data_IF_280328089912
#
_entry.id   IF_280328089912
#
_cell.length_a   1.000
_cell.length_b   1.000
_cell.length_c   1.000
_cell.angle_alpha   90.00
_cell.angle_beta   90.00
_cell.angle_gamma   90.00
#
_symmetry.space_group_name_H-M   'P 1'
#
loop_
_entity.id
_entity.type
_entity.pdbx_description
1 polymer ?
#
# COMPACT_ATOMS: atom_id res chain seq x y z
N UNK A 1 -21.99 17.21 17.41
CA UNK A 1 -21.42 17.67 16.16
C UNK A 1 -20.38 18.29 15.73
N UNK A 2 -19.13 17.01 15.75
CA UNK A 2 -18.13 17.62 15.35
C UNK A 2 -17.84 18.71 13.85
N UNK A 3 -17.68 19.78 14.17
CA UNK A 3 -17.15 20.92 13.08
C UNK A 3 -16.56 20.06 12.60
N UNK A 4 -16.07 19.37 11.36
CA UNK A 4 -15.17 19.54 10.51
C UNK A 4 -14.98 20.68 10.12
N UNK A 5 -13.57 20.92 10.84
CA UNK A 5 -12.75 21.95 10.24
C UNK A 5 -12.18 21.95 8.95
N UNK A 6 -12.05 23.26 8.36
CA UNK A 6 -11.96 23.65 7.04
C UNK A 6 -10.58 23.31 6.52
N UNK A 7 -10.26 22.06 5.71
CA UNK A 7 -8.97 21.88 5.61
C UNK A 7 -8.09 22.72 4.26
N UNK A 8 -8.79 23.96 4.36
CA UNK A 8 -8.29 24.10 3.29
C UNK A 8 -6.44 24.63 3.31
N UNK A 9 -5.85 24.68 4.02
CA UNK A 9 -4.58 24.86 3.84
C UNK A 9 -3.36 23.77 4.04
N UNK A 10 -3.82 22.44 3.76
CA UNK A 10 -3.63 21.19 2.89
C UNK A 10 -3.35 21.27 1.75
N UNK A 11 -2.39 21.08 1.10
CA UNK A 11 -1.67 21.13 -0.53
C UNK A 11 -1.74 19.43 -0.66
N UNK A 12 -1.89 19.81 -1.92
CA UNK A 12 -2.53 18.24 -2.71
C UNK A 12 -0.90 17.04 -1.83
N UNK A 13 -1.31 16.03 -1.06
CA UNK A 13 -0.59 15.15 -0.93
C UNK A 13 0.41 14.24 -1.63
N UNK A 14 1.41 13.97 -1.27
CA UNK A 14 2.58 13.08 -1.56
C UNK A 14 3.21 13.94 -2.72
N UNK A 15 3.40 14.60 -2.58
CA UNK A 15 4.40 15.51 -3.83
C UNK A 15 5.47 15.21 -3.99
N UNK A 16 6.44 15.14 -2.91
CA UNK A 16 7.78 14.70 -2.97
C UNK A 16 8.06 13.59 -3.54
N UNK A 17 7.45 12.29 -3.36
CA UNK A 17 7.44 11.03 -3.94
C UNK A 17 6.40 10.53 -4.18
N UNK A 18 6.02 9.96 -5.40
CA UNK A 18 4.97 8.91 -5.99
C UNK A 18 4.81 8.02 -5.04
N UNK A 19 3.43 8.40 -4.33
CA UNK A 19 2.57 7.28 -3.79
C UNK A 19 1.31 6.54 -4.77
N UNK A 20 1.37 5.53 -4.36
CA UNK A 20 0.00 4.68 -5.44
C UNK A 20 -0.79 4.52 -4.40
N UNK A 21 -2.24 4.63 -4.85
CA UNK A 21 -3.47 4.27 -3.78
C UNK A 21 -4.28 3.22 -4.90
N UNK A 22 -5.11 2.86 -4.09
CA UNK A 22 -6.12 2.04 -5.04
C UNK A 22 -7.59 2.33 -4.50
N UNK A 23 -8.82 2.43 -5.97
CA UNK A 23 -9.98 3.17 -5.47
C UNK A 23 -10.80 1.80 -6.11
N UNK A 24 -11.44 1.47 -5.62
CA UNK A 24 -13.00 1.16 -6.40
C UNK A 24 -13.63 2.31 -7.33
N UNK A 25 -14.09 1.73 -8.61
CA UNK A 25 -15.57 2.89 -8.96
C UNK A 25 -16.68 2.15 -8.97
N UNK A 26 -17.55 3.33 -8.12
CA UNK A 26 -18.55 2.74 -8.82
C UNK A 26 -19.72 3.96 -8.33
N UNK A 27 -20.85 4.16 -8.70
CA UNK A 27 -21.69 4.97 -9.63
C UNK A 27 -20.76 6.26 -9.59
N UNK A 28 -19.60 6.56 -9.81
CA UNK A 28 -19.20 7.76 -9.97
C UNK A 28 -18.46 8.47 -9.19
N UNK A 29 -18.58 7.70 -7.76
CA UNK A 29 -17.40 7.94 -6.69
C UNK A 29 -16.25 6.74 -6.85
N UNK A 30 -15.48 7.32 -5.76
CA UNK A 30 -13.91 6.81 -5.90
C UNK A 30 -14.40 6.30 -4.20
N UNK A 31 -14.14 5.17 -3.89
CA UNK A 31 -14.07 4.55 -2.82
C UNK A 31 -12.40 3.79 -3.16
N UNK A 32 -11.76 4.36 -1.46
CA UNK A 32 -10.48 4.46 -1.34
C UNK A 32 -10.71 3.35 -0.90
N UNK A 33 -9.48 2.09 -0.55
CA UNK A 33 -9.05 1.33 -0.54
C UNK A 33 -8.34 1.71 0.87
N UNK A 34 -8.64 1.03 2.53
CA UNK A 34 -8.13 1.76 3.91
C UNK A 34 -7.44 0.75 4.40
N UNK A 35 -6.85 0.58 5.43
CA UNK A 35 -6.78 -0.36 6.72
C UNK A 35 -6.89 0.22 7.73
N UNK A 36 -7.95 -0.77 8.72
CA UNK A 36 -8.36 -0.70 9.86
C UNK A 36 -7.23 -0.41 10.88
N UNK A 37 -7.18 0.89 11.63
CA UNK A 37 -6.13 1.42 12.63
C UNK A 37 -6.82 2.07 13.80
N UNK A 38 -6.47 1.91 14.76
CA UNK A 38 -7.21 2.07 16.71
C UNK A 38 -7.90 3.20 16.35
N UNK A 39 -7.12 4.57 15.07
CA UNK A 39 -7.77 5.79 14.92
C UNK A 39 -8.91 5.84 14.41
N UNK A 40 -9.04 4.41 13.25
CA UNK A 40 -10.54 4.74 12.30
C UNK A 40 -9.69 4.03 11.12
N UNK A 41 -9.88 4.03 9.99
CA UNK A 41 -9.99 3.97 8.72
C UNK A 41 -8.75 4.24 7.93
N UNK A 42 -7.90 3.79 8.03
CA UNK A 42 -6.32 5.28 7.47
C UNK A 42 -6.27 4.44 5.63
N UNK A 43 -5.72 5.62 5.06
CA UNK A 43 -5.56 5.38 3.46
C UNK A 43 -4.45 4.50 2.84
N UNK A 44 -5.00 3.04 2.55
CA UNK A 44 -3.69 2.40 2.13
C UNK A 44 -2.97 2.90 1.06
N UNK A 45 -1.36 3.00 1.25
CA UNK A 45 -0.67 3.61 0.18
C UNK A 45 0.48 2.46 -0.12
N UNK A 46 1.33 2.61 -1.48
CA UNK A 46 2.04 2.20 -2.10
C UNK A 46 3.10 2.80 -2.43
N UNK A 47 4.54 2.57 -1.99
CA UNK A 47 5.95 3.47 -2.87
C UNK A 47 6.36 2.15 -4.02
N UNK A 48 5.59 1.46 -4.01
CA UNK A 48 5.36 -0.08 -5.48
C UNK A 48 4.97 0.50 -6.32
N UNK A 49 4.74 0.52 -7.80
CA UNK A 49 3.78 0.84 -8.32
C UNK A 49 2.59 -0.91 -8.56
N UNK A 50 4.00 -2.22 -8.52
CA UNK A 50 3.29 -2.85 -8.87
C UNK A 50 2.72 -3.95 -7.68
N UNK A 51 3.08 -3.29 -6.11
CA UNK A 51 2.28 -3.64 -5.27
C UNK A 51 1.31 -3.14 -5.27
N UNK A 52 1.24 -1.60 -5.55
CA UNK A 52 -0.59 -1.49 -5.85
C UNK A 52 -1.23 -1.66 -6.91
N UNK A 53 -0.65 -2.78 -7.83
CA UNK A 53 -1.21 -3.72 -8.69
C UNK A 53 -1.49 -5.15 -8.56
N UNK A 54 -0.70 -5.74 -7.48
CA UNK A 54 -0.88 -7.22 -6.99
C UNK A 54 -1.97 -7.61 -5.58
N UNK A 55 -1.73 -6.11 -4.92
CA UNK A 55 -3.25 -5.44 -4.23
C UNK A 55 -4.71 -5.90 -5.25
N UNK A 56 -4.58 -5.11 -6.42
CA UNK A 56 -5.55 -5.03 -7.10
C UNK A 56 -6.21 -6.12 -8.33
N UNK A 57 -4.87 -6.82 -8.50
CA UNK A 57 -4.81 -8.27 -9.11
C UNK A 57 -6.19 -9.38 -7.90
N UNK A 58 -5.38 -8.95 -6.54
CA UNK A 58 -6.08 -9.93 -5.34
C UNK A 58 -7.49 -9.31 -4.97
N UNK A 59 -7.74 -8.21 -4.87
CA UNK A 59 -9.46 -7.76 -4.46
C UNK A 59 -10.27 -8.10 -5.86
N UNK A 60 -9.70 -8.26 -7.21
CA UNK A 60 -10.51 -8.67 -8.54
C UNK A 60 -10.86 -9.79 -8.52
N UNK A 61 -9.44 -10.66 -8.29
CA UNK A 61 -9.82 -12.24 -7.86
C UNK A 61 -10.97 -12.99 -7.42
N UNK A 62 -10.78 -12.02 -6.00
CA UNK A 62 -11.84 -12.58 -5.06
C UNK A 62 -13.06 -12.16 -5.14
N UNK A 63 -13.60 -11.78 -6.63
CA UNK A 63 -15.37 -11.87 -7.55
C UNK A 63 -15.91 -10.85 -6.78
N UNK A 64 -15.32 -9.36 -6.30
CA UNK A 64 -16.58 -8.31 -6.06
C UNK A 64 -17.27 -7.93 -6.80
N UNK A 65 -16.82 -7.84 -8.23
CA UNK A 65 -17.54 -7.18 -8.72
C UNK A 65 -17.18 -6.01 -9.15
N UNK A 66 -16.19 -4.89 -8.26
CA UNK A 66 -15.97 -3.82 -8.06
C UNK A 66 -14.61 -3.70 -8.54
N UNK A 67 -14.80 -2.91 -9.93
CA UNK A 67 -13.23 -2.16 -10.73
C UNK A 67 -12.67 -1.24 -10.07
N UNK A 68 -11.06 -2.00 -9.70
CA UNK A 68 -10.45 -1.55 -8.95
C UNK A 68 -9.24 -0.82 -9.98
N UNK A 69 -8.88 0.52 -9.57
CA UNK A 69 -7.67 1.21 -10.13
C UNK A 69 -6.93 1.60 -9.19
N UNK A 70 -5.58 1.21 -9.78
CA UNK A 70 -4.38 2.30 -9.05
C UNK A 70 -4.54 3.68 -9.27
N UNK A 71 -4.14 4.58 -8.96
CA UNK A 71 -4.13 6.08 -8.77
C UNK A 71 -2.64 6.54 -8.35
N UNK A 72 -2.64 7.54 -8.63
CA UNK A 72 -1.44 8.34 -8.25
C UNK A 72 -1.50 8.95 -6.47
N UNK A 73 -1.31 9.23 -5.25
CA UNK A 73 -1.76 9.24 -4.32
C UNK A 73 -1.80 10.88 -4.29
N UNK A 74 -0.96 11.50 -5.26
CA UNK A 74 -1.26 12.87 -5.16
C UNK A 74 -2.81 13.57 -6.00
N UNK A 75 -3.55 12.79 -6.49
CA UNK A 75 -4.84 12.43 -6.47
C UNK A 75 -5.76 12.73 -5.69
N UNK A 76 -5.72 11.72 -4.65
CA UNK A 76 -6.23 11.73 -3.69
C UNK A 76 -6.70 13.39 -2.80
N UNK A 77 -7.77 13.09 -2.39
CA UNK A 77 -8.73 14.55 -2.02
C UNK A 77 -8.24 14.63 -0.33
N UNK A 78 -8.02 15.40 -0.11
CA UNK A 78 -7.28 15.97 1.64
C UNK A 78 -7.91 15.00 2.72
N UNK A 79 -9.40 15.05 2.54
CA UNK A 79 -10.46 14.50 3.33
C UNK A 79 -10.81 13.32 3.43
N UNK A 80 -9.74 12.23 2.26
CA UNK A 80 -9.80 11.67 2.53
C UNK A 80 -8.99 10.17 3.44
N UNK A 81 -7.89 11.32 3.49
CA UNK A 81 -6.26 10.97 4.87
C UNK A 81 -6.86 11.55 6.39
N UNK A 82 -8.38 12.41 6.41
CA UNK A 82 -8.83 12.72 7.85
C UNK A 82 -9.84 11.33 8.69
N UNK A 83 -8.86 11.27 9.84
CA UNK A 83 -9.88 10.14 10.57
C UNK A 83 -10.67 10.69 11.86
N UNK A 84 -11.46 10.45 12.38
CA UNK A 84 -12.45 11.15 12.87
C UNK A 84 -11.49 12.20 14.37
N UNK A 85 -10.48 11.07 14.64
CA UNK A 85 -9.56 12.46 15.63
C UNK A 85 -9.19 14.09 15.61
N UNK A 86 -9.06 14.04 13.92
CA UNK A 86 -9.22 15.53 13.20
C UNK A 86 -7.67 15.46 12.99
N UNK A 87 -6.97 14.07 12.76
CA UNK A 87 -5.83 13.48 12.18
C UNK A 87 -5.58 13.36 11.07
N UNK A 88 -4.45 13.70 9.96
CA UNK A 88 -4.58 13.07 8.91
C UNK A 88 -4.01 12.13 9.01
N UNK A 89 -4.15 10.44 7.90
CA UNK A 89 -3.61 9.11 8.36
C UNK A 89 -3.68 8.28 7.25
N UNK A 90 -2.48 7.91 7.15
CA UNK A 90 -2.29 7.04 6.02
C UNK A 90 -1.63 5.52 6.53
N UNK A 91 -1.67 4.07 6.05
CA UNK A 91 -0.92 2.94 6.23
C UNK A 91 -0.29 2.93 4.93
N UNK A 92 1.38 2.65 5.12
CA UNK A 92 2.04 2.82 3.89
C UNK A 92 2.62 1.31 3.96
N UNK A 93 2.03 0.34 2.79
CA UNK A 93 2.32 -0.82 2.52
C UNK A 93 4.10 -0.82 2.74
N UNK A 94 4.26 -1.86 3.17
CA UNK A 94 6.04 -1.97 3.22
C UNK A 94 6.70 -3.08 2.49
N UNK A 95 5.35 -4.38 2.87
CA UNK A 95 5.46 -6.03 2.22
C UNK A 95 4.21 -6.63 2.53
N UNK A 96 4.99 -7.92 1.96
CA UNK A 96 3.44 -8.74 2.31
C UNK A 96 4.24 -9.60 3.29
N UNK A 97 2.77 -10.21 4.18
CA UNK A 97 2.97 -11.16 5.58
C UNK A 97 3.03 -12.42 4.89
N UNK A 98 3.70 -13.50 4.70
CA UNK A 98 4.29 -14.64 4.40
C UNK A 98 4.09 -15.86 5.80
N UNK A 99 3.34 -16.93 5.74
CA UNK A 99 4.19 -17.84 6.44
C UNK A 99 4.61 -19.07 5.64
N UNK A 100 5.68 -19.98 5.81
CA UNK A 100 6.18 -21.07 5.17
C UNK A 100 6.11 -20.77 3.28
N UNK A 101 6.94 -19.27 2.72
CA UNK A 101 6.75 -18.78 1.72
C UNK A 101 5.54 -18.82 0.92
N UNK A 102 4.36 -18.56 1.88
CA UNK A 102 3.24 -18.65 1.01
C UNK A 102 2.06 -17.24 1.55
N UNK A 103 1.75 -16.33 0.93
CA UNK A 103 1.13 -15.16 1.40
C UNK A 103 -0.04 -15.51 2.33
N UNK A 104 -0.28 -15.15 3.27
CA UNK A 104 -0.89 -14.85 4.14
C UNK A 104 -2.11 -13.89 3.61
N UNK A 105 -3.63 -14.49 3.80
CA UNK A 105 -4.74 -13.99 3.48
C UNK A 105 -5.56 -13.20 4.20
N UNK A 106 -6.49 -12.42 4.62
CA UNK A 106 -7.32 -12.36 5.50
C UNK A 106 -8.53 -13.37 5.10
N UNK A 107 -9.66 -13.75 5.73
CA UNK A 107 -10.98 -14.18 5.58
C UNK A 107 -11.54 -13.75 4.78
N UNK A 108 -11.35 -12.10 4.26
CA UNK A 108 -11.98 -11.45 2.91
C UNK A 108 -11.40 -11.55 2.25
N UNK A 109 -10.50 -12.42 1.48
CA UNK A 109 -9.53 -12.81 0.49
C UNK A 109 -8.48 -11.53 0.18
N UNK A 110 -8.04 -10.93 1.30
CA UNK A 110 -7.12 -9.74 0.97
C UNK A 110 -5.71 -10.04 1.78
N UNK A 111 -4.79 -10.14 1.05
CA UNK A 111 -3.68 -10.06 1.16
C UNK A 111 -2.84 -9.82 2.60
N UNK A 112 -2.53 -10.21 3.83
CA UNK A 112 -1.95 -9.47 4.54
C UNK A 112 -0.57 -8.80 4.46
N UNK A 113 -0.63 -7.55 4.89
CA UNK A 113 -0.14 -6.71 4.21
C UNK A 113 1.04 -6.29 6.30
N UNK A 114 2.48 -5.92 5.85
CA UNK A 114 2.96 -5.50 6.76
C UNK A 114 3.40 -3.91 6.43
N UNK A 115 2.13 -2.53 7.23
CA UNK A 115 2.32 -1.70 7.14
C UNK A 115 3.04 -0.80 8.21
N UNK A 116 3.18 0.53 7.55
CA UNK A 116 3.71 1.57 8.87
C UNK A 116 2.51 2.56 8.63
N UNK A 117 2.18 3.15 9.72
CA UNK A 117 1.15 4.37 10.03
C UNK A 117 2.06 5.52 9.88
N UNK A 118 1.72 6.45 8.51
CA UNK A 118 2.06 7.91 8.38
C UNK A 118 0.90 8.66 9.18
N UNK A 119 1.14 9.77 9.66
CA UNK A 119 0.69 10.42 10.58
C UNK A 119 0.66 11.84 10.39
N UNK A 120 0.14 12.86 10.47
CA UNK A 120 0.09 14.39 10.62
C UNK A 120 -1.13 14.92 11.04
N UNK A 121 -0.89 15.79 12.04
CA UNK A 121 -1.53 16.61 13.22
C UNK A 121 -1.90 17.72 12.30
N UNK A 122 -2.78 18.21 11.61
CA UNK A 122 -2.46 19.62 10.99
C UNK A 122 -2.66 20.77 12.22
N UNK A 123 -2.03 21.44 11.95
CA UNK A 123 -1.52 23.14 12.54
C UNK A 123 -2.93 24.46 11.38
N UNK A 124 -3.10 25.11 12.62
CA UNK A 124 -3.84 26.14 11.39
C UNK A 124 -3.69 26.96 10.73
N UNK A 125 -2.21 27.20 11.26
CA UNK A 125 -1.98 28.37 10.89
C UNK A 125 -0.14 27.94 9.71
N UNK A 126 -0.12 27.00 8.81
CA UNK A 126 0.55 26.70 8.12
C UNK A 126 0.31 25.72 7.32
N UNK A 127 0.48 25.99 5.43
CA UNK A 127 -0.01 25.27 4.81
C UNK A 127 1.15 23.81 5.07
N UNK A 128 -0.05 22.81 4.97
CA UNK A 128 1.23 21.62 5.51
C UNK A 128 1.07 20.81 4.20
N UNK A 129 1.99 19.83 4.08
CA UNK A 129 1.95 18.49 3.05
C UNK A 129 1.19 17.24 3.73
N UNK A 130 1.20 16.40 3.43
CA UNK A 130 1.43 15.24 3.66
C UNK A 130 2.04 14.10 3.06
N UNK A 131 3.25 13.34 3.39
CA UNK A 131 4.58 13.13 2.68
C UNK A 131 4.73 11.45 3.62
N UNK A 132 5.55 10.79 2.76
CA UNK A 132 6.24 9.76 3.35
C UNK A 132 7.48 10.17 4.52
N UNK A 133 7.35 10.16 5.27
CA UNK A 133 8.83 9.83 6.02
C UNK A 133 10.10 9.55 5.67
N UNK A 134 11.33 10.43 6.06
CA UNK A 134 12.50 9.61 5.78
C UNK A 134 12.65 7.73 6.45
N UNK A 135 12.03 8.25 8.08
CA UNK A 135 12.21 6.84 8.40
C UNK A 135 11.47 5.41 7.53
N UNK A 136 10.30 5.87 7.09
CA UNK A 136 9.55 5.08 6.26
C UNK A 136 9.93 4.34 5.29
N UNK A 137 10.75 5.50 4.43
CA UNK A 137 11.62 5.33 3.48
C UNK A 137 12.41 4.48 3.49
N UNK A 138 13.65 4.70 4.85
CA UNK A 138 14.73 3.94 5.16
C UNK A 138 14.20 2.86 5.98
N UNK A 139 12.74 2.33 6.25
CA UNK A 139 12.33 0.82 5.90
C UNK A 139 11.94 0.45 4.85
N UNK A 140 11.47 0.85 4.00
CA UNK A 140 11.51 0.55 3.22
C UNK A 140 12.54 -0.07 1.97
N UNK A 141 13.26 0.81 2.43
CA UNK A 141 14.76 0.56 1.23
C UNK A 141 15.78 -1.07 2.22
N UNK A 142 15.63 -0.68 3.80
CA UNK A 142 16.39 -1.81 4.57
C UNK A 142 15.35 -3.04 4.00
N UNK A 143 14.06 -2.92 3.74
CA UNK A 143 13.46 -4.49 3.12
C UNK A 143 13.57 -5.05 1.82
N UNK A 144 13.96 -3.90 1.04
CA UNK A 144 14.84 -4.39 -0.15
C UNK A 144 15.74 -4.47 -0.41
N UNK A 145 16.71 -4.38 0.23
CA UNK A 145 17.96 -4.50 0.36
C UNK A 145 17.84 -5.95 1.02
N UNK A 146 17.58 -6.18 2.04
CA UNK A 146 17.66 -7.69 2.64
C UNK A 146 17.17 -8.92 1.83
N UNK A 147 16.01 -8.29 0.99
CA UNK A 147 15.56 -9.36 -0.12
C UNK A 147 16.64 -9.48 -1.19
N UNK A 148 18.25 -8.69 -1.58
CA UNK A 148 18.48 -8.34 -2.43
C UNK A 148 18.27 -7.50 -4.06
N UNK A 149 17.20 -6.92 -3.42
CA UNK A 149 16.21 -5.93 -4.53
C UNK A 149 17.27 -4.57 -4.19
N UNK A 150 18.56 -4.38 -4.62
CA UNK A 150 18.90 -2.78 -4.19
C UNK A 150 18.27 -1.93 -5.27
N UNK A 151 18.06 -2.17 -6.26
CA UNK A 151 17.64 -1.22 -7.31
C UNK A 151 15.83 -1.34 -7.33
N UNK A 152 15.29 -1.51 -6.14
CA UNK A 152 13.66 -1.38 -6.38
C UNK A 152 13.16 0.02 -6.76
N UNK A 153 13.98 1.14 -6.28
CA UNK A 153 13.08 2.60 -6.59
C UNK A 153 13.69 2.63 -8.17
N UNK A 154 14.62 2.25 -9.05
CA UNK A 154 14.99 2.56 -10.29
C UNK A 154 13.92 1.50 -10.93
N UNK A 155 13.82 0.88 -10.73
CA UNK A 155 12.50 -0.33 -11.24
C UNK A 155 11.25 -0.01 -11.74
N UNK A 156 11.21 0.51 -10.04
CA UNK A 156 9.62 1.77 -10.00
C UNK A 156 9.41 3.20 -10.40
N UNK A 157 10.62 3.96 -10.48
CA UNK A 157 11.01 4.86 -11.09
C UNK A 157 11.02 4.78 -12.73
N UNK A 158 11.88 3.62 -13.46
CA UNK A 158 11.85 3.74 -14.71
C UNK A 158 10.55 3.71 -15.89
N UNK A 159 10.49 4.98 -16.53
CA UNK A 159 9.67 5.50 -17.28
C UNK A 159 8.55 4.88 -18.39
N UNK A 160 9.58 3.55 -19.28
CA UNK A 160 9.14 3.00 -20.39
C UNK A 160 9.04 1.71 -20.48
N UNK A 161 8.15 0.85 -19.77
CA UNK A 161 7.95 -0.27 -20.23
C UNK A 161 6.71 -0.75 -20.07
N UNK A 162 5.99 -0.11 -18.63
CA UNK A 162 5.04 -0.74 -18.19
C UNK A 162 3.74 -0.69 -18.44
N UNK A 163 3.06 -1.13 -19.78
CA UNK A 163 1.81 -0.92 -20.27
C UNK A 163 0.66 -1.16 -19.29
N UNK A 164 -0.05 -0.24 -18.80
CA UNK A 164 -0.35 -0.44 -18.10
C UNK A 164 -1.50 -1.96 -17.95
N UNK A 165 -1.88 -2.51 -19.18
CA UNK A 165 -2.13 -4.34 -19.51
C UNK A 165 -1.45 -5.03 -18.19
N UNK A 166 -0.04 -4.92 -19.48
CA UNK A 166 1.19 -5.59 -18.85
C UNK A 166 1.22 -5.56 -17.32
N UNK A 167 0.99 -4.44 -16.71
CA UNK A 167 1.50 -4.47 -15.24
C UNK A 167 0.08 -5.32 -14.49
N UNK A 168 -1.07 -5.19 -14.76
CA UNK A 168 -1.81 -5.76 -14.30
C UNK A 168 -2.09 -7.60 -14.17
N UNK A 169 -1.77 -7.87 -15.94
CA UNK A 169 -1.10 -9.13 -16.13
C UNK A 169 0.22 -9.65 -15.24
N UNK A 170 0.79 -9.38 -14.92
CA UNK A 170 2.39 -9.05 -14.13
C UNK A 170 1.75 -9.68 -12.46
N UNK A 171 1.01 -8.35 -11.93
CA UNK A 171 0.40 -9.02 -10.77
C UNK A 171 -0.18 -9.84 -10.85
N UNK A 172 -1.00 -10.50 -11.38
CA UNK A 172 -2.14 -11.32 -11.78
C UNK A 172 -1.06 -12.57 -11.79
N UNK A 173 -0.02 -12.35 -12.43
CA UNK A 173 1.45 -13.78 -12.36
C UNK A 173 1.42 -13.74 -11.10
N UNK A 174 2.32 -12.41 -10.43
CA UNK A 174 2.66 -12.46 -9.03
C UNK A 174 1.61 -13.36 -8.17
N UNK A 175 0.57 -13.01 -7.85
CA UNK A 175 -1.03 -13.66 -7.62
C UNK A 175 -0.79 -15.01 -7.58
N UNK A 176 -0.96 -15.46 -8.61
CA UNK A 176 -0.79 -16.76 -9.24
C UNK A 176 0.24 -17.75 -8.78
N UNK A 177 1.62 -17.12 -8.95
CA UNK A 177 2.74 -17.54 -8.56
C UNK A 177 2.98 -17.45 -6.80
N UNK A 178 2.51 -17.07 -5.80
CA UNK A 178 2.28 -17.32 -4.62
C UNK A 178 1.72 -18.63 -4.07
N UNK A 179 1.48 -19.42 -4.91
CA UNK A 179 0.66 -20.72 -5.38
C UNK A 179 -0.05 -21.70 -3.65
N UNK A 180 0.06 -20.69 -2.64
CA UNK A 180 -0.69 -20.88 -1.49
C UNK A 180 -1.32 -20.40 -0.75
N UNK A 181 -2.00 -19.92 -0.13
CA UNK A 181 -2.75 -18.67 0.60
C UNK A 181 -2.47 -19.51 2.54
N UNK A 182 -2.05 -18.77 3.23
CA UNK A 182 -2.59 -19.58 4.84
C UNK A 182 -3.19 -18.29 5.55
N UNK A 183 -4.20 -18.39 5.60
CA UNK A 183 -5.13 -17.77 6.97
C UNK A 183 -4.69 -17.81 7.95
N UNK A 184 -4.44 -16.75 8.40
CA UNK A 184 -3.88 -16.24 9.91
C UNK A 184 -4.88 -16.93 10.61
N UNK A 185 -4.77 -18.13 11.91
CA UNK A 185 -5.49 -18.68 12.37
C UNK A 185 -5.48 -17.78 13.81
N UNK A 186 -5.04 -17.04 14.19
CA UNK A 186 -5.09 -16.20 15.32
C UNK A 186 -3.89 -14.99 15.08
N UNK A 187 -3.38 -15.08 16.20
CA UNK A 187 -2.59 -13.86 16.15
C UNK A 187 -0.94 -14.54 14.99
N UNK A 188 -0.92 -13.11 14.24
CA UNK A 188 0.27 -13.57 13.23
C UNK A 188 1.46 -13.56 13.97
N UNK A 189 1.96 -15.09 13.90
CA UNK A 189 3.24 -15.19 14.71
C UNK A 189 4.23 -16.36 13.56
N UNK A 190 5.16 -15.67 13.43
CA UNK A 190 6.14 -16.57 13.16
C UNK A 190 6.89 -16.06 11.13
N UNK A 191 6.12 -14.96 11.14
CA UNK A 191 5.85 -14.76 9.67
C UNK A 191 7.43 -14.52 9.20
N UNK A 192 7.49 -14.33 8.01
CA UNK A 192 8.46 -13.90 7.10
C UNK A 192 7.62 -12.31 6.09
N UNK A 193 8.84 -11.75 5.34
CA UNK A 193 8.48 -10.52 4.04
C UNK A 193 8.62 -11.67 3.32
N UNK A 194 7.22 -10.97 2.29
CA UNK A 194 7.33 -11.02 1.28
C UNK A 194 7.67 -9.70 0.34
N UNK A 195 8.61 -10.37 -0.84
CA UNK A 195 8.11 -8.81 -1.49
C UNK A 195 8.81 -10.03 -3.21
N UNK A 196 7.98 -8.77 -3.80
CA UNK A 196 7.75 -9.42 -5.41
C UNK A 196 8.60 -8.72 -6.16
N UNK A 197 9.81 -9.32 -6.81
CA UNK A 197 10.60 -9.03 -7.65
C UNK A 197 10.44 -8.53 -9.21
N UNK A 198 9.51 -7.52 -9.89
CA UNK A 198 9.27 -7.95 -11.31
C UNK A 198 9.85 -8.12 -12.34
N UNK A 199 11.43 -7.84 -12.48
CA UNK A 199 12.39 -8.02 -13.16
C UNK A 199 12.48 -9.66 -13.63
N UNK A 200 12.49 -10.46 -12.52
CA UNK A 200 12.93 -12.10 -12.69
C UNK A 200 11.20 -12.39 -12.35
N UNK A 201 10.17 -11.73 -11.99
CA UNK A 201 8.91 -12.54 -11.56
C UNK A 201 8.83 -13.74 -10.32
N UNK A 202 9.73 -13.11 -9.44
CA UNK A 202 9.39 -14.19 -8.55
C UNK A 202 9.69 -13.26 -6.77
N UNK A 203 9.08 -14.43 -5.95
CA UNK A 203 9.17 -13.37 -4.29
C UNK A 203 10.27 -13.98 -4.10
N UNK A 204 10.96 -12.97 -3.46
CA UNK A 204 11.64 -13.05 -2.23
C UNK A 204 11.06 -13.42 -0.85
N UNK A 205 11.97 -14.05 0.02
CA UNK A 205 10.88 -13.76 1.52
C UNK A 205 12.26 -13.60 2.62
N UNK A 206 12.41 -12.43 3.35
CA UNK A 206 13.10 -11.98 4.18
C UNK A 206 12.37 -12.17 5.79
N UNK A 207 13.56 -12.42 6.60
CA UNK A 207 13.10 -12.46 7.95
C UNK A 207 12.17 -11.57 8.67
N UNK A 208 11.61 -11.90 9.61
CA UNK A 208 10.61 -10.62 9.92
C UNK A 208 11.38 -9.64 11.19
N UNK A 209 12.91 -10.07 11.22
CA UNK A 209 13.63 -9.34 12.16
C UNK A 209 14.70 -8.16 11.54
N UNK A 210 14.18 -8.23 10.09
CA UNK A 210 15.12 -7.39 9.58
C UNK A 210 14.36 -5.70 9.27
N UNK A 211 12.82 -5.92 10.19
CA UNK A 211 12.13 -4.75 10.25
C UNK A 211 12.23 -3.70 11.39
N UNK A 212 12.96 -4.20 12.50
CA UNK A 212 13.41 -3.78 13.49
C UNK A 212 14.50 -2.86 13.79
#
# INVERSE_FOLDING_TARGET
MPQQRPLGHILSPFRDREVYVLAALHESQCHYVTEVVPEGDALLCFLSLIDAHIERAFRTMQGQGLQYRVMAGSTVPVGRLAVPNGLLMASLHLAWLTKNRRLMVRPSGTPCQYVRSLVLAPTPSAPCTFEVDDGSLAAVDRLHESGGLFSWCEINDTPWSWEPAGLYKLAERAVRSSQAFVHPGGAIDNYEFGLFDPEFEQWHFVPSTVAE
#
